data_IF_808084388366
#
_entry.id   IF_808084388366
#
_cell.length_a   1.000
_cell.length_b   1.000
_cell.length_c   1.000
_cell.angle_alpha   90.00
_cell.angle_beta   90.00
_cell.angle_gamma   90.00
#
_symmetry.space_group_name_H-M   'P 1'
#
loop_
_entity.id
_entity.type
_entity.pdbx_description
1 polymer ?
#
# COMPACT_ATOMS: atom_id res chain seq x y z
N UNK A 1 -2.38 52.45 -20.68
CA UNK A 1 -1.69 52.41 -21.68
C UNK A 1 -0.32 51.80 -20.69
N UNK A 2 0.24 50.87 -20.74
CA UNK A 2 -0.46 49.76 -21.43
C UNK A 2 -0.19 48.39 -20.65
N UNK A 3 -0.72 46.99 -21.12
CA UNK A 3 -0.93 46.10 -20.00
C UNK A 3 1.04 45.32 -20.18
N UNK A 4 1.38 44.67 -19.10
CA UNK A 4 2.45 43.91 -19.21
C UNK A 4 2.16 42.70 -17.78
N UNK A 5 1.25 42.04 -18.32
CA UNK A 5 0.88 40.63 -17.70
C UNK A 5 2.02 39.94 -18.78
N UNK A 6 3.06 39.15 -17.57
CA UNK A 6 3.80 38.11 -18.48
C UNK A 6 3.64 36.74 -17.64
N UNK A 7 2.64 36.01 -18.37
CA UNK A 7 3.56 34.39 -17.96
C UNK A 7 2.87 33.44 -16.90
N UNK A 8 2.40 33.45 -16.35
CA UNK A 8 1.97 31.90 -15.82
C UNK A 8 2.28 30.99 -16.63
N UNK A 9 3.58 30.59 -15.99
CA UNK A 9 3.67 28.93 -16.23
C UNK A 9 2.97 28.29 -15.70
N UNK A 10 1.81 27.70 -16.43
CA UNK A 10 0.63 27.02 -16.37
C UNK A 10 1.57 25.63 -16.57
N UNK A 11 1.50 24.88 -15.42
CA UNK A 11 2.02 23.78 -14.57
C UNK A 11 0.79 22.86 -14.58
N UNK A 12 0.56 22.42 -15.38
CA UNK A 12 -1.13 22.01 -16.43
C UNK A 12 -1.50 21.16 -14.86
N UNK A 13 -2.80 21.96 -15.09
CA UNK A 13 -3.75 21.78 -13.42
C UNK A 13 -4.79 20.42 -13.87
N UNK A 14 -4.39 19.26 -13.76
CA UNK A 14 -5.80 18.15 -13.88
C UNK A 14 -6.33 19.14 -12.62
N UNK A 15 -7.90 18.97 -13.08
CA UNK A 15 -8.57 19.49 -11.84
C UNK A 15 -8.67 20.70 -10.71
N UNK A 16 -7.58 21.06 -11.34
CA UNK A 16 -7.21 22.44 -10.73
C UNK A 16 -6.04 22.15 -9.41
N UNK A 17 -5.62 20.67 -9.72
CA UNK A 17 -4.55 19.70 -8.95
C UNK A 17 -3.00 19.94 -9.51
N UNK A 18 -2.09 20.19 -8.97
CA UNK A 18 -1.02 20.20 -9.51
C UNK A 18 -0.27 18.33 -9.08
N UNK A 19 0.78 18.36 -10.40
CA UNK A 19 1.14 16.64 -10.45
C UNK A 19 1.70 16.26 -8.72
N UNK A 20 2.06 17.11 -8.28
CA UNK A 20 2.66 16.68 -6.42
C UNK A 20 2.05 16.58 -5.95
N UNK A 21 0.97 17.20 -5.82
CA UNK A 21 -0.42 16.74 -5.17
C UNK A 21 -1.06 15.54 -5.35
N UNK A 22 -1.44 15.86 -6.86
CA UNK A 22 -1.97 14.12 -7.23
C UNK A 22 -1.24 13.07 -6.57
N UNK A 23 0.46 13.03 -6.62
CA UNK A 23 1.26 12.29 -6.71
C UNK A 23 1.17 11.66 -4.83
N UNK A 24 0.87 12.85 -3.67
CA UNK A 24 0.75 12.52 -2.41
C UNK A 24 -0.69 12.19 -2.11
N UNK A 25 -1.86 12.95 -2.82
CA UNK A 25 -3.40 12.00 -2.75
C UNK A 25 -3.22 10.94 -2.89
N UNK A 26 -3.21 10.24 -4.15
CA UNK A 26 -2.88 9.15 -4.35
C UNK A 26 -2.63 8.02 -4.05
N UNK A 27 -1.24 8.32 -3.46
CA UNK A 27 -0.31 7.36 -2.40
C UNK A 27 -1.18 7.53 -1.02
N UNK A 28 -1.52 8.82 -0.76
CA UNK A 28 -2.35 8.22 0.46
C UNK A 28 -3.50 7.43 0.46
N UNK A 29 -4.13 7.51 -0.23
CA UNK A 29 -5.56 6.82 -0.69
C UNK A 29 -5.09 5.37 -0.97
N UNK A 30 -4.27 5.09 -1.39
CA UNK A 30 -3.51 3.92 -1.87
C UNK A 30 -3.23 3.07 -0.35
N UNK A 31 -2.45 3.88 0.51
CA UNK A 31 -2.15 3.61 1.48
C UNK A 31 -3.25 2.98 2.75
N UNK A 32 -4.52 4.04 2.60
CA UNK A 32 -5.40 3.93 3.41
C UNK A 32 -6.08 2.97 2.80
N UNK A 33 -6.74 2.25 1.36
CA UNK A 33 -6.83 0.89 0.94
C UNK A 33 -6.02 0.21 1.42
N UNK A 34 -5.10 -0.11 1.34
CA UNK A 34 -4.14 -1.35 2.03
C UNK A 34 -4.52 -1.60 3.44
N UNK A 35 -4.47 -0.42 4.28
CA UNK A 35 -4.56 -0.53 5.57
C UNK A 35 -6.11 -0.88 6.02
N UNK A 36 -7.14 -0.77 5.01
CA UNK A 36 -8.75 -1.26 5.07
C UNK A 36 -8.59 -2.69 5.06
N UNK A 37 -7.79 -3.34 3.54
CA UNK A 37 -7.78 -4.61 3.69
C UNK A 37 -7.28 -5.91 4.26
N UNK A 38 -6.24 -4.81 5.04
CA UNK A 38 -5.74 -6.27 6.41
C UNK A 38 -6.45 -5.66 7.78
N UNK A 39 -7.48 -4.97 7.61
CA UNK A 39 -8.58 -4.41 8.62
C UNK A 39 -9.49 -5.41 8.78
N UNK A 40 -10.20 -5.81 7.75
CA UNK A 40 -11.29 -6.68 7.48
C UNK A 40 -11.17 -8.08 8.20
N UNK A 41 -9.75 -8.94 8.31
CA UNK A 41 -9.45 -9.98 9.06
C UNK A 41 -9.67 -9.83 10.50
N UNK A 42 -9.14 -9.17 11.45
CA UNK A 42 -9.29 -8.58 12.77
C UNK A 42 -11.05 -8.08 12.92
N UNK A 43 -11.57 -7.62 12.19
CA UNK A 43 -12.75 -6.64 12.23
C UNK A 43 -14.11 -8.03 12.01
N UNK A 44 -13.22 -9.03 11.22
CA UNK A 44 -14.96 -10.03 11.11
C UNK A 44 -14.33 -11.03 12.18
N UNK A 45 -12.78 -11.55 12.78
CA UNK A 45 -13.02 -12.14 14.42
C UNK A 45 -13.51 -11.53 15.59
N UNK A 46 -13.72 -10.23 15.04
CA UNK A 46 -14.21 -9.26 16.38
C UNK A 46 -15.77 -9.41 16.49
N UNK A 47 -16.71 -9.08 15.38
CA UNK A 47 -17.61 -9.66 14.99
C UNK A 47 -18.49 -10.94 15.10
N UNK A 48 -17.50 -12.22 15.05
CA UNK A 48 -18.13 -13.79 14.98
C UNK A 48 -18.22 -13.95 13.56
N UNK A 49 -18.52 -13.17 12.80
CA UNK A 49 -18.78 -13.68 11.37
C UNK A 49 -17.96 -14.58 11.02
N UNK A 50 -18.66 -15.79 10.41
CA UNK A 50 -17.89 -17.06 9.17
C UNK A 50 -17.15 -16.21 8.19
N UNK A 51 -15.92 -16.61 7.86
CA UNK A 51 -15.26 -15.65 6.90
C UNK A 51 -15.14 -16.52 5.79
N UNK A 52 -15.67 -16.64 4.85
CA UNK A 52 -15.70 -17.14 3.97
C UNK A 52 -13.86 -16.69 3.28
N UNK A 53 -13.63 -17.94 2.36
CA UNK A 53 -12.13 -17.68 2.16
C UNK A 53 -11.41 -16.67 0.94
N UNK A 54 -12.91 -16.27 0.33
CA UNK A 54 -12.75 -15.05 -0.61
C UNK A 54 -13.74 -14.05 0.05
N UNK A 55 -13.59 -13.10 0.47
CA UNK A 55 -14.41 -11.94 0.67
C UNK A 55 -14.51 -11.08 -0.28
N UNK A 56 -15.14 -10.70 -1.63
CA UNK A 56 -15.46 -10.15 -2.36
C UNK A 56 -15.38 -8.64 -2.47
N UNK A 57 -15.94 -7.97 -1.10
CA UNK A 57 -15.06 -6.27 -0.65
C UNK A 57 -13.31 -6.62 -0.51
N UNK A 58 -12.62 -7.23 0.09
CA UNK A 58 -11.16 -7.99 0.44
C UNK A 58 -10.74 -7.68 -0.76
N UNK A 59 -11.08 -8.55 -1.95
CA UNK A 59 -10.39 -8.09 -3.13
C UNK A 59 -10.55 -7.24 -3.86
N UNK A 60 -11.90 -6.18 -3.19
CA UNK A 60 -12.33 -5.04 -4.21
C UNK A 60 -11.43 -4.01 -3.81
N UNK A 61 -11.37 -3.74 -2.84
CA UNK A 61 -10.55 -3.09 -2.07
C UNK A 61 -9.13 -3.17 -2.40
N UNK A 62 -8.51 -4.26 -2.39
CA UNK A 62 -7.47 -4.86 -2.98
C UNK A 62 -7.19 -4.44 -4.57
N UNK A 63 -8.16 -4.49 -5.05
CA UNK A 63 -7.62 -3.69 -6.61
C UNK A 63 -7.56 -2.83 -6.73
N UNK A 64 -8.25 -1.68 -6.33
CA UNK A 64 -8.83 -0.54 -5.91
C UNK A 64 -6.98 -0.03 -5.25
N UNK A 65 -6.59 -0.95 -4.47
CA UNK A 65 -5.53 -0.11 -3.86
C UNK A 65 -4.29 -0.44 -4.52
N UNK A 66 -4.35 -1.59 -5.61
CA UNK A 66 -3.27 -1.36 -6.66
C UNK A 66 -3.61 -0.72 -7.84
N UNK A 67 -4.80 0.05 -8.60
CA UNK A 67 -4.97 0.63 -9.24
C UNK A 67 -4.82 2.39 -8.28
N UNK A 68 -4.92 2.71 -7.52
CA UNK A 68 -4.46 4.07 -6.94
C UNK A 68 -2.51 3.57 -6.59
N UNK A 69 -1.85 2.75 -6.57
CA UNK A 69 -1.09 2.31 -6.21
C UNK A 69 0.02 2.55 -7.67
N UNK A 70 -0.57 2.35 -8.48
CA UNK A 70 -0.05 2.21 -10.05
C UNK A 70 -0.42 3.71 -10.75
N UNK A 71 -1.34 4.47 -10.32
CA UNK A 71 -1.57 5.67 -10.75
C UNK A 71 -0.21 6.88 -10.03
N UNK A 72 -0.58 6.26 -8.26
CA UNK A 72 0.73 6.69 -7.80
C UNK A 72 2.18 7.14 -8.44
N UNK A 73 2.11 6.05 -8.97
CA UNK A 73 3.89 5.63 -9.36
C UNK A 73 3.71 6.74 -10.98
N UNK A 74 2.80 6.50 -12.07
CA UNK A 74 2.63 7.21 -12.96
C UNK A 74 2.87 8.69 -12.41
N UNK A 75 2.51 9.07 -11.62
CA UNK A 75 2.30 10.85 -11.29
C UNK A 75 3.73 10.94 -10.35
N UNK A 76 4.00 10.29 -9.82
CA UNK A 76 5.42 10.25 -9.07
C UNK A 76 6.25 10.51 -10.25
N UNK A 77 6.60 9.76 -11.46
CA UNK A 77 7.76 9.47 -12.35
C UNK A 77 7.72 11.11 -13.16
N UNK A 78 5.97 11.50 -13.16
CA UNK A 78 5.82 13.11 -14.02
C UNK A 78 6.50 14.11 -13.06
N UNK A 79 6.56 14.00 -11.75
CA UNK A 79 6.78 15.50 -11.19
C UNK A 79 8.45 15.70 -11.18
N UNK A 80 9.25 14.84 -11.67
CA UNK A 80 10.72 15.17 -12.29
C UNK A 80 10.65 15.28 -13.29
N UNK A 81 9.92 15.52 -14.06
CA UNK A 81 10.12 16.41 -15.51
C UNK A 81 11.10 15.64 -16.83
N UNK A 82 10.66 15.02 -17.66
CA UNK A 82 10.37 14.43 -18.91
C UNK A 82 9.86 13.27 -19.48
N UNK A 83 9.87 12.84 -18.49
CA UNK A 83 9.72 11.04 -19.26
C UNK A 83 10.39 10.05 -19.71
N UNK A 84 11.79 11.04 -20.14
CA UNK A 84 13.17 10.06 -20.51
C UNK A 84 13.39 9.29 -18.99
N UNK A 85 14.12 7.67 -20.20
CA UNK A 85 14.70 6.79 -19.34
C UNK A 85 15.52 7.50 -18.22
N UNK A 86 16.83 8.47 -18.89
CA UNK A 86 17.76 9.32 -17.90
C UNK A 86 16.70 9.58 -16.81
N UNK A 87 15.26 10.50 -16.46
CA UNK A 87 14.70 10.76 -15.54
C UNK A 87 14.34 9.40 -14.62
N UNK A 88 13.77 8.80 -14.79
CA UNK A 88 13.43 7.66 -14.44
C UNK A 88 14.52 6.79 -13.78
N UNK A 89 15.78 6.60 -14.54
CA UNK A 89 17.21 6.21 -13.71
C UNK A 89 17.86 6.92 -12.65
N UNK A 90 17.23 8.51 -12.88
CA UNK A 90 17.78 9.07 -11.14
C UNK A 90 17.31 8.91 -10.48
N UNK A 91 16.04 8.32 -10.55
CA UNK A 91 15.64 7.50 -8.93
C UNK A 91 16.28 6.42 -7.89
N UNK A 92 16.80 5.65 -9.46
CA UNK A 92 18.06 4.53 -8.61
C UNK A 92 19.04 4.64 -8.50
N UNK A 93 19.49 5.24 -9.46
CA UNK A 93 20.97 5.44 -9.63
C UNK A 93 21.59 6.52 -10.17
N UNK A 94 22.37 7.83 -9.97
CA UNK A 94 23.59 8.49 -10.39
C UNK A 94 23.56 8.50 -11.99
N UNK A 95 22.88 8.91 -12.32
CA UNK A 95 23.07 8.87 -13.86
C UNK A 95 24.69 9.29 -14.50
N UNK A 96 25.33 9.91 -13.44
CA UNK A 96 26.62 10.32 -14.17
C UNK A 96 27.36 9.85 -13.82
N UNK A 97 27.54 8.45 -12.80
CA UNK A 97 28.24 7.67 -11.99
C UNK A 97 28.24 6.01 -12.09
N UNK A 98 27.19 5.79 -12.23
CA UNK A 98 26.26 4.32 -12.88
C UNK A 98 25.74 3.96 -11.10
N UNK A 99 26.42 4.82 -9.70
CA UNK A 99 26.38 4.32 -8.40
C UNK A 99 24.85 3.98 -8.09
N UNK A 100 24.29 3.10 -7.29
CA UNK A 100 22.97 3.16 -7.01
C UNK A 100 22.70 4.17 -5.86
N UNK A 101 21.75 4.76 -5.97
CA UNK A 101 21.45 5.70 -5.49
C UNK A 101 20.65 5.41 -3.34
N UNK A 102 21.68 4.90 -2.19
CA UNK A 102 21.29 4.11 -1.29
C UNK A 102 21.16 5.10 0.15
N UNK A 103 21.22 6.93 -0.78
CA UNK A 103 20.68 7.89 0.44
C UNK A 103 19.16 7.47 1.16
N UNK A 104 18.72 8.79 1.54
CA UNK A 104 16.84 7.97 1.60
C UNK A 104 16.12 8.50 0.67
N UNK A 105 16.28 9.32 -0.27
CA UNK A 105 15.63 9.63 -1.83
C UNK A 105 15.92 8.41 -2.46
N UNK A 106 16.92 7.57 -2.51
CA UNK A 106 16.47 6.37 -3.13
C UNK A 106 16.61 5.09 -2.42
N UNK A 107 16.76 4.65 -1.08
CA UNK A 107 15.74 4.01 -0.90
C UNK A 107 14.66 3.84 -0.38
N UNK A 108 14.07 5.22 -0.68
CA UNK A 108 12.69 5.28 -0.40
C UNK A 108 12.18 4.87 -1.75
N UNK A 109 12.98 5.12 -3.17
CA UNK A 109 12.54 4.34 -4.28
C UNK A 109 12.58 3.14 -4.72
N UNK A 110 13.64 2.60 -4.15
CA UNK A 110 14.28 0.95 -3.85
C UNK A 110 12.65 0.27 -3.15
N UNK A 111 12.38 0.67 -2.44
CA UNK A 111 11.56 0.42 -1.59
C UNK A 111 10.06 0.65 -2.21
N UNK A 112 9.66 1.76 -3.04
CA UNK A 112 8.69 2.06 -3.50
C UNK A 112 8.50 0.86 -4.89
N UNK A 113 9.83 0.48 -5.85
CA UNK A 113 9.35 -0.15 -7.16
C UNK A 113 9.31 -1.57 -5.96
N UNK A 114 9.63 -2.55 -5.09
CA UNK A 114 9.70 -3.46 -4.78
C UNK A 114 7.99 -3.53 -4.39
N UNK A 115 7.71 -2.64 -4.01
CA UNK A 115 5.91 -2.36 -3.61
C UNK A 115 5.32 -2.54 -4.49
N UNK A 116 5.93 -1.59 -5.74
CA UNK A 116 5.13 -1.81 -6.76
C UNK A 116 4.89 -3.33 -7.64
N UNK A 117 6.04 -3.76 -7.62
CA UNK A 117 6.04 -5.37 -8.27
C UNK A 117 5.23 -5.95 -7.44
N UNK A 118 5.12 -6.21 -5.98
CA UNK A 118 4.20 -6.51 -5.06
C UNK A 118 2.88 -6.51 -6.09
N UNK A 119 2.37 -5.26 -5.70
CA UNK A 119 1.01 -4.75 -5.92
C UNK A 119 0.49 -5.33 -7.24
N UNK A 120 1.46 -5.59 -8.15
CA UNK A 120 0.85 -6.18 -9.72
C UNK A 120 1.07 -7.75 -8.99
N UNK A 121 1.88 -8.16 -8.75
CA UNK A 121 1.71 -9.67 -8.93
C UNK A 121 0.28 -10.12 -7.84
N UNK A 122 -0.07 -9.39 -6.54
CA UNK A 122 -0.85 -9.37 -5.74
C UNK A 122 -2.55 -9.04 -6.76
N UNK A 123 -2.38 -8.17 -7.68
CA UNK A 123 -3.27 -7.79 -8.83
C UNK A 123 -3.33 -8.87 -9.55
N UNK A 124 -2.24 -9.44 -10.16
CA UNK A 124 -2.50 -10.63 -10.81
C UNK A 124 -3.31 -11.99 -10.02
N UNK A 125 -3.01 -12.05 -9.14
CA UNK A 125 -3.25 -12.74 -7.97
C UNK A 125 -5.04 -13.01 -7.37
N UNK A 126 -5.31 -11.47 -7.86
CA UNK A 126 -6.72 -11.19 -7.72
C UNK A 126 -7.55 -11.51 -8.48
N UNK A 127 -8.14 -12.34 -9.75
CA UNK A 127 -8.69 -13.14 -10.14
C UNK A 127 -9.05 -14.43 -10.00
N UNK A 128 -10.19 -14.96 -10.61
CA UNK A 128 -10.72 -16.19 -10.60
C UNK A 128 -9.78 -17.20 -11.13
N UNK A 129 -9.21 -16.55 -12.42
CA UNK A 129 -8.09 -17.90 -12.83
C UNK A 129 -6.80 -17.92 -12.05
N UNK A 130 -6.40 -17.37 -10.87
CA UNK A 130 -5.50 -17.18 -10.09
C UNK A 130 -5.78 -18.17 -8.62
N UNK A 131 -6.77 -17.98 -8.97
CA UNK A 131 -7.31 -19.11 -7.44
C UNK A 131 -7.40 -20.64 -7.83
N UNK A 132 -8.61 -20.49 -9.31
CA UNK A 132 -8.39 -21.92 -10.10
C UNK A 132 -7.19 -22.47 -10.71
N UNK A 133 -6.54 -22.08 -10.60
CA UNK A 133 -4.41 -21.97 -10.73
C UNK A 133 -4.20 -22.59 -9.60
N UNK A 134 -3.86 -21.81 -8.74
CA UNK A 134 -2.82 -22.02 -7.46
C UNK A 134 -3.63 -22.84 -6.39
N UNK A 135 -4.96 -23.75 -6.38
CA UNK A 135 -5.46 -24.05 -5.38
C UNK A 135 -5.70 -22.59 -3.72
N UNK A 136 -6.80 -23.57 -3.26
CA UNK A 136 -6.60 -22.41 -2.20
C UNK A 136 -5.66 -21.85 -1.65
N UNK A 137 -4.78 -23.12 -0.66
CA UNK A 137 -3.69 -22.98 0.05
C UNK A 137 -2.97 -22.20 -0.16
N UNK A 138 -2.42 -22.41 -1.48
CA UNK A 138 -1.08 -21.96 -2.03
C UNK A 138 -1.60 -20.42 -2.48
N UNK A 139 -2.40 -19.98 -3.26
CA UNK A 139 -2.81 -19.11 -3.79
C UNK A 139 -3.55 -17.81 -2.47
N UNK A 140 -3.74 -18.46 -1.12
CA UNK A 140 -4.05 -17.61 0.56
C UNK A 140 -2.73 -17.07 1.35
N UNK A 141 -1.53 -18.20 0.70
CA UNK A 141 -0.02 -18.60 1.33
C UNK A 141 0.45 -16.48 0.39
N UNK A 142 0.04 -16.77 -1.30
CA UNK A 142 0.59 -15.79 -1.74
C UNK A 142 0.28 -14.54 -1.70
N UNK A 143 -1.16 -14.52 -1.04
CA UNK A 143 -2.17 -13.26 -0.86
C UNK A 143 -1.25 -12.71 0.81
N UNK A 144 -0.51 -13.42 1.13
CA UNK A 144 0.25 -12.68 2.64
C UNK A 144 0.84 -11.92 2.32
N UNK A 145 1.62 -11.82 0.78
CA UNK A 145 2.77 -11.21 0.79
C UNK A 145 1.82 -9.55 1.12
N UNK A 146 1.05 -9.37 0.92
CA UNK A 146 0.13 -8.30 1.47
C UNK A 146 0.95 -7.60 2.84
N UNK A 147 1.34 -8.69 3.89
CA UNK A 147 1.85 -7.93 5.04
C UNK A 147 3.10 -7.21 4.53
N UNK A 148 4.09 -7.91 3.65
CA UNK A 148 5.36 -7.63 3.00
C UNK A 148 4.64 -6.27 2.25
N UNK A 149 4.12 -6.26 1.56
CA UNK A 149 3.76 -5.11 0.77
C UNK A 149 3.83 -3.95 1.75
N UNK A 150 2.25 -4.16 2.94
CA UNK A 150 2.28 -3.11 3.97
C UNK A 150 3.55 -2.47 4.58
N UNK A 151 4.60 -3.61 5.03
CA UNK A 151 5.85 -2.87 5.69
C UNK A 151 6.74 -2.16 4.35
N UNK A 152 6.79 -2.48 2.85
CA UNK A 152 7.52 -1.87 2.21
C UNK A 152 7.06 -0.49 2.20
N UNK A 153 5.78 -0.48 2.01
CA UNK A 153 5.01 1.08 2.06
C UNK A 153 5.33 1.70 2.73
N UNK A 154 4.87 1.83 4.52
CA UNK A 154 5.87 1.78 5.27
C UNK A 154 7.20 2.75 5.41
N UNK A 155 8.31 1.88 4.98
CA UNK A 155 9.72 2.03 4.64
C UNK A 155 9.50 3.33 3.84
N UNK A 156 8.89 3.15 2.15
CA UNK A 156 8.75 4.08 1.42
C UNK A 156 8.25 5.47 2.08
N UNK A 157 6.94 5.20 2.51
CA UNK A 157 6.56 6.48 2.83
C UNK A 157 7.82 7.47 4.52
N UNK A 158 8.46 6.24 5.02
CA UNK A 158 9.72 6.89 6.21
C UNK A 158 10.99 7.52 5.47
N UNK A 159 11.32 6.67 4.58
CA UNK A 159 12.17 7.25 4.18
C UNK A 159 12.38 8.31 3.15
N UNK A 160 10.98 8.66 2.56
CA UNK A 160 10.46 10.12 1.81
C UNK A 160 10.21 11.57 3.41
N UNK A 161 10.25 10.93 4.70
CA UNK A 161 9.62 11.40 5.52
C UNK A 161 8.23 11.89 6.07
N UNK A 162 7.29 10.81 5.23
CA UNK A 162 6.34 11.07 4.94
C UNK A 162 5.56 11.17 6.47
N UNK A 163 6.09 10.21 7.18
CA UNK A 163 5.67 10.03 8.13
C UNK A 163 6.46 10.75 9.45
N UNK A 164 6.79 11.64 9.25
CA UNK A 164 7.98 12.55 10.34
C UNK A 164 6.94 13.55 10.66
N UNK A 165 6.16 14.21 9.38
CA UNK A 165 5.96 15.52 9.01
C UNK A 165 4.36 15.73 10.08
N UNK A 166 4.46 15.61 11.38
CA UNK A 166 3.40 16.01 12.27
C UNK A 166 2.54 17.01 12.36
N UNK A 167 2.66 17.86 11.49
CA UNK A 167 2.19 19.44 11.59
C UNK A 167 1.14 18.70 10.28
N UNK A 168 1.68 17.80 9.54
CA UNK A 168 0.38 17.51 8.73
C UNK A 168 -0.76 16.56 8.72
N UNK A 169 -1.75 17.12 8.50
CA UNK A 169 -3.06 16.16 8.96
C UNK A 169 -2.83 14.68 8.21
N UNK A 170 -2.62 14.63 7.54
CA UNK A 170 -2.66 13.35 6.06
C UNK A 170 -1.85 12.25 6.97
N UNK A 171 0.05 13.26 7.41
CA UNK A 171 0.63 12.50 8.25
C UNK A 171 0.25 11.65 9.25
N UNK A 172 -0.86 12.65 10.19
CA UNK A 172 -1.12 12.31 11.28
C UNK A 172 -2.19 10.99 11.51
N UNK A 173 -3.15 11.20 9.90
CA UNK A 173 -3.69 10.20 8.92
C UNK A 173 -3.08 8.77 8.45
N UNK A 174 -2.11 8.80 8.30
CA UNK A 174 -1.66 8.46 7.83
C UNK A 174 -0.70 7.39 8.68
N UNK A 175 -0.40 7.58 10.07
CA UNK A 175 0.12 7.50 11.32
C UNK A 175 -0.97 6.36 12.37
N UNK A 176 -2.04 7.17 12.26
CA UNK A 176 -3.19 6.12 12.74
C UNK A 176 -3.74 5.00 11.88
N UNK A 177 -3.45 5.07 10.19
CA UNK A 177 -3.63 3.82 9.92
C UNK A 177 -3.00 2.85 10.54
N UNK A 178 -1.33 2.90 10.78
CA UNK A 178 -0.33 2.32 10.63
C UNK A 178 -0.32 1.34 11.76
N UNK A 179 -0.84 2.42 13.33
CA UNK A 179 -1.60 2.32 14.66
C UNK A 179 -2.20 1.08 14.63
N UNK A 180 -3.64 1.25 13.69
CA UNK A 180 -4.92 0.53 13.42
C UNK A 180 -4.82 -0.64 13.22
N UNK A 181 -3.69 -0.67 12.15
CA UNK A 181 -3.27 -1.79 11.36
C UNK A 181 -2.43 -3.05 12.53
N UNK A 182 -1.07 -2.42 12.85
CA UNK A 182 -0.76 -3.19 14.09
C UNK A 182 -1.82 -3.52 15.28
N UNK A 183 -2.14 -2.98 15.67
CA UNK A 183 -3.55 -3.25 16.83
C UNK A 183 -4.25 -4.13 16.76
N UNK A 184 -4.70 -3.53 15.29
CA UNK A 184 -5.96 -4.83 14.81
C UNK A 184 -4.99 -6.23 14.50
N UNK A 185 -3.97 -6.11 13.80
CA UNK A 185 -3.38 -7.96 14.05
C UNK A 185 -2.97 -8.43 15.27
N UNK A 186 -2.38 -7.60 16.13
CA UNK A 186 -2.07 -8.35 17.08
C UNK A 186 -3.41 -8.69 17.97
N UNK A 187 -4.66 -7.87 18.37
CA UNK A 187 -6.32 -8.50 18.97
C UNK A 187 -6.47 -9.16 18.08
N UNK A 188 -6.23 -9.59 16.72
CA UNK A 188 -6.86 -10.73 15.60
C UNK A 188 -6.29 -11.76 15.82
N UNK A 189 -4.72 -11.77 16.01
CA UNK A 189 -3.69 -12.85 16.42
C UNK A 189 -4.52 -13.51 17.46
N UNK A 190 -3.94 -13.07 19.30
CA UNK A 190 -5.12 -13.17 19.86
C UNK A 190 -6.12 -13.76 20.30
N UNK A 191 -7.18 -13.15 19.59
CA UNK A 191 -8.49 -13.50 19.85
C UNK A 191 -8.41 -15.13 19.13
N UNK A 192 -7.58 -15.56 17.84
CA UNK A 192 -7.43 -16.46 17.26
C UNK A 192 -7.02 -17.42 18.41
N UNK A 193 -5.29 -17.55 18.58
CA UNK A 193 -4.78 -18.13 19.49
C UNK A 193 -6.19 -18.33 21.27
N UNK A 194 -6.61 -17.08 21.91
CA UNK A 194 -7.75 -17.80 22.52
C UNK A 194 -9.07 -18.63 22.03
N UNK A 195 -9.22 -18.69 21.10
CA UNK A 195 -10.24 -19.69 20.35
C UNK A 195 -10.50 -21.28 19.99
N UNK A 196 -8.90 -21.16 19.78
CA UNK A 196 -8.30 -22.35 19.40
C UNK A 196 -7.78 -23.35 20.58
N UNK A 197 -7.38 -22.67 22.03
CA UNK A 197 -7.05 -23.07 23.50
C UNK A 197 -8.84 -23.70 23.50
N UNK A 198 -9.96 -22.81 23.30
CA UNK A 198 -11.50 -23.37 23.93
C UNK A 198 -12.09 -24.50 23.16
N UNK A 199 -11.44 -24.52 21.23
CA UNK A 199 -12.20 -25.28 20.74
C UNK A 199 -11.19 -26.83 21.48
N UNK A 200 -9.98 -27.14 21.80
CA UNK A 200 -8.99 -27.89 21.65
C UNK A 200 -9.41 -28.23 23.27
N UNK A 201 -9.89 -27.07 24.00
CA UNK A 201 -10.27 -27.86 26.12
C UNK A 201 -11.75 -28.78 25.67
N UNK A 202 -12.98 -28.48 24.32
CA UNK A 202 -14.04 -28.70 24.43
C UNK A 202 -13.89 -29.76 23.78
N UNK A 203 -13.27 -30.35 22.91
CA UNK A 203 -13.06 -31.82 22.00
C UNK A 203 -12.09 -32.74 23.26
N UNK A 204 -11.42 -32.20 24.06
CA UNK A 204 -10.77 -33.34 25.10
C UNK A 204 -11.80 -33.49 26.01
N UNK A 205 -12.96 -32.35 26.20
CA UNK A 205 -13.73 -33.01 27.43
C UNK A 205 -15.11 -33.55 27.05
N UNK A 206 -15.00 -33.77 25.60
CA UNK A 206 -16.22 -34.25 25.07
C UNK A 206 -16.02 -36.29 24.98
N UNK A 207 -14.72 -36.58 25.02
CA UNK A 207 -14.25 -37.63 24.95
C UNK A 207 -13.62 -38.22 26.06
N UNK A 208 -14.46 -38.12 27.59
CA UNK A 208 -14.37 -38.19 28.28
C UNK A 208 -15.77 -38.78 29.24
#
# INVERSE_FOLDING_TARGET
MDDGQMGGMGGHAILGLNMRQLTVTTGYIGTGLLGLTLLIGPVNLLLRRRNPVSHYLRRDVGTWTAIFSVIHVIFGFQVHGTGELSGILSYFVRVRDGIPQLNSFGLGNWTGLAATVLVVVLLALSTDSALRQLKGKTWKDLQRLNYTLFALVILHAFFYGALLRMTSPFTLLGTLIVIAVVVGQAVGIWLWRRRYSRATVKVAGASR
#
